data_IF_231438431154
#
_entry.id   IF_231438431154
#
_cell.length_a   1.000
_cell.length_b   1.000
_cell.length_c   1.000
_cell.angle_alpha   90.00
_cell.angle_beta   90.00
_cell.angle_gamma   90.00
#
_symmetry.space_group_name_H-M   'P 1'
#
loop_
_entity.id
_entity.type
_entity.pdbx_description
1 polymer ?
#
# COMPACT_ATOMS: atom_id res chain seq x y z
N UNK A 1 43.32 -14.08 -35.09
CA UNK A 1 42.71 -12.72 -34.55
C UNK A 1 41.06 -12.82 -35.11
N UNK A 2 40.09 -14.11 -35.34
CA UNK A 2 39.05 -14.30 -35.56
C UNK A 2 38.40 -14.89 -34.66
N UNK A 3 38.64 -15.83 -33.77
CA UNK A 3 37.94 -16.46 -32.57
C UNK A 3 38.18 -15.58 -31.32
N UNK A 4 39.21 -14.36 -31.46
CA UNK A 4 38.99 -13.59 -29.92
C UNK A 4 37.31 -12.78 -29.66
N UNK A 5 37.42 -12.62 -31.50
CA UNK A 5 35.96 -11.63 -31.82
C UNK A 5 34.62 -12.35 -31.65
N UNK A 6 34.88 -13.83 -32.00
CA UNK A 6 33.80 -14.42 -32.04
C UNK A 6 33.43 -15.27 -30.28
N UNK A 7 34.46 -15.18 -29.29
CA UNK A 7 34.57 -15.26 -28.22
C UNK A 7 33.80 -13.97 -27.35
N UNK A 8 34.52 -12.90 -27.76
CA UNK A 8 33.95 -11.82 -27.07
C UNK A 8 32.30 -11.76 -27.31
N UNK A 9 31.46 -11.79 -28.84
CA UNK A 9 30.68 -12.08 -29.06
C UNK A 9 29.71 -12.72 -28.06
N UNK A 10 30.11 -14.28 -27.94
CA UNK A 10 29.52 -15.54 -27.22
C UNK A 10 29.49 -14.90 -25.63
N UNK A 11 30.19 -13.86 -24.77
CA UNK A 11 30.76 -13.78 -23.69
C UNK A 11 29.36 -12.54 -23.44
N UNK A 12 28.97 -12.38 -24.14
CA UNK A 12 27.78 -10.80 -24.11
C UNK A 12 26.45 -11.64 -23.89
N UNK A 13 26.18 -12.69 -24.71
CA UNK A 13 25.15 -12.64 -24.29
C UNK A 13 24.15 -13.90 -23.12
N UNK A 14 25.60 -14.61 -22.31
CA UNK A 14 25.88 -15.09 -21.16
C UNK A 14 25.23 -15.09 -20.04
N UNK A 15 25.49 -13.45 -19.75
CA UNK A 15 25.72 -12.72 -18.34
C UNK A 15 24.37 -12.54 -18.04
N UNK A 16 23.36 -12.44 -19.08
CA UNK A 16 21.83 -11.68 -18.86
C UNK A 16 21.36 -12.82 -18.23
N UNK A 17 21.24 -13.96 -18.35
CA UNK A 17 20.01 -14.68 -17.23
C UNK A 17 20.78 -14.89 -16.08
N UNK A 18 21.47 -14.32 -14.92
CA UNK A 18 21.68 -14.43 -13.55
C UNK A 18 20.80 -13.62 -12.66
N UNK A 19 20.50 -12.56 -13.50
CA UNK A 19 19.43 -11.32 -12.38
C UNK A 19 18.01 -11.54 -12.54
N UNK A 20 17.80 -12.99 -12.30
CA UNK A 20 16.41 -13.86 -12.32
C UNK A 20 16.25 -14.57 -10.86
N UNK A 21 17.01 -14.57 -9.93
CA UNK A 21 16.99 -15.18 -8.84
C UNK A 21 17.07 -13.78 -7.49
N UNK A 22 15.68 -13.04 -8.10
CA UNK A 22 15.34 -11.41 -7.68
C UNK A 22 13.96 -11.71 -6.48
N UNK A 23 13.60 -13.23 -6.16
CA UNK A 23 12.32 -12.95 -5.84
C UNK A 23 12.39 -13.70 -4.29
N UNK A 24 12.37 -13.19 -3.30
CA UNK A 24 11.75 -13.82 -2.07
C UNK A 24 11.19 -12.84 -0.89
N UNK A 25 10.00 -12.54 -1.43
CA UNK A 25 9.10 -12.28 -0.79
C UNK A 25 9.28 -12.53 0.59
N UNK A 26 9.63 -11.82 1.68
CA UNK A 26 9.49 -12.14 3.18
C UNK A 26 8.22 -12.27 3.76
N UNK A 27 7.64 -13.48 3.90
CA UNK A 27 6.89 -14.24 4.77
C UNK A 27 7.06 -13.12 5.94
N UNK A 28 6.20 -12.52 6.13
CA UNK A 28 5.70 -12.30 7.51
C UNK A 28 4.86 -13.23 8.41
N UNK A 29 5.50 -13.91 9.12
CA UNK A 29 4.92 -14.61 10.10
C UNK A 29 3.98 -14.05 11.00
N UNK A 30 2.58 -14.03 11.35
CA UNK A 30 2.28 -13.45 12.19
C UNK A 30 1.14 -14.78 12.97
N UNK A 31 1.46 -14.91 14.21
CA UNK A 31 0.90 -15.98 14.67
C UNK A 31 -0.46 -16.10 14.97
N UNK A 32 -1.33 -17.22 14.98
CA UNK A 32 -2.55 -17.56 15.95
C UNK A 32 -3.99 -16.69 15.87
N UNK A 33 -3.66 -14.93 15.74
CA UNK A 33 -5.00 -14.66 15.69
C UNK A 33 -5.22 -14.36 14.33
N UNK A 34 -6.46 -14.07 14.25
CA UNK A 34 -7.33 -13.29 12.96
C UNK A 34 -6.20 -11.97 12.91
N UNK A 35 -4.92 -12.04 12.50
CA UNK A 35 -4.66 -10.55 12.15
C UNK A 35 -4.81 -10.69 10.52
N UNK A 36 -5.39 -9.55 10.32
CA UNK A 36 -5.52 -9.17 8.62
C UNK A 36 -4.18 -8.11 8.24
N UNK A 37 -3.38 -8.03 7.73
CA UNK A 37 -2.11 -7.57 7.46
C UNK A 37 -2.48 -6.26 7.21
N UNK A 38 -1.89 -5.57 7.91
CA UNK A 38 -2.46 -4.04 7.81
C UNK A 38 -2.19 -3.79 6.25
N UNK A 39 -1.50 -3.83 5.53
CA UNK A 39 -1.57 -3.18 4.18
C UNK A 39 -2.99 -3.46 3.30
N UNK A 40 -3.87 -4.68 3.42
CA UNK A 40 -5.03 -5.13 3.33
C UNK A 40 -6.21 -4.69 3.55
N UNK A 41 -6.03 -4.15 5.19
CA UNK A 41 -6.79 -2.87 5.91
C UNK A 41 -6.52 -1.44 5.04
N UNK A 42 -5.44 -1.23 5.20
CA UNK A 42 -4.92 0.03 4.44
C UNK A 42 -5.59 -0.05 2.99
N UNK A 43 -5.52 -0.91 2.16
CA UNK A 43 -6.02 -1.28 0.61
C UNK A 43 -7.41 -1.02 0.84
N UNK A 44 -8.15 -1.47 1.81
CA UNK A 44 -9.55 -1.69 1.82
C UNK A 44 -10.21 -0.08 2.35
N UNK A 45 -9.52 0.38 3.15
CA UNK A 45 -9.65 1.74 3.33
C UNK A 45 -9.55 2.82 2.61
N UNK A 46 -8.83 2.70 1.73
CA UNK A 46 -8.53 3.70 0.37
C UNK A 46 -9.21 3.54 -0.48
N UNK A 47 -9.89 1.98 -0.44
CA UNK A 47 -10.54 1.87 -1.76
C UNK A 47 -12.20 1.87 -1.15
N UNK A 48 -12.43 2.01 0.10
CA UNK A 48 -14.14 2.51 0.61
C UNK A 48 -13.76 4.13 0.34
N UNK A 49 -12.71 4.22 0.65
CA UNK A 49 -12.98 6.12 0.99
C UNK A 49 -13.16 6.68 -0.52
N UNK A 50 -12.27 5.73 -1.26
CA UNK A 50 -12.43 6.17 -3.37
C UNK A 50 -14.01 5.74 -3.83
N UNK A 51 -14.32 5.06 -2.91
CA UNK A 51 -15.64 4.36 -3.93
C UNK A 51 -17.30 5.65 -3.07
N UNK A 52 -16.72 6.42 -1.92
CA UNK A 52 -17.84 7.47 -1.41
C UNK A 52 -17.89 8.08 -2.70
N UNK A 53 -19.24 8.54 -2.71
CA UNK A 53 -19.37 10.15 -3.91
C UNK A 53 -19.39 11.31 -2.96
N UNK A 54 -18.82 12.10 -3.26
CA UNK A 54 -18.22 13.51 -2.84
C UNK A 54 -17.61 13.66 -1.81
N UNK A 55 -16.57 12.75 -1.81
CA UNK A 55 -15.39 12.87 -0.42
C UNK A 55 -14.09 13.21 -1.42
N UNK A 56 -13.67 14.22 -1.07
CA UNK A 56 -12.00 14.03 -2.34
C UNK A 56 -11.24 13.20 -2.05
N UNK A 57 -11.14 12.35 -2.20
CA UNK A 57 -10.13 11.13 -1.74
C UNK A 57 -8.77 10.92 -2.58
N UNK A 58 -8.64 11.97 -3.49
CA UNK A 58 -7.17 12.53 -3.94
C UNK A 58 -6.93 12.81 -2.67
N UNK A 59 -6.99 13.78 -2.25
CA UNK A 59 -6.38 14.70 -1.12
C UNK A 59 -6.33 13.74 0.19
N UNK A 60 -6.77 12.46 0.49
CA UNK A 60 -6.91 11.72 1.77
C UNK A 60 -5.97 10.64 1.94
N UNK A 61 -4.74 10.98 2.62
CA UNK A 61 -3.97 9.95 3.12
C UNK A 61 -4.38 8.59 3.76
N UNK A 62 -4.00 7.85 3.54
CA UNK A 62 -4.45 6.52 5.00
C UNK A 62 -3.23 5.43 4.76
N UNK A 63 -3.08 5.50 6.38
CA UNK A 63 -2.18 4.48 6.69
C UNK A 63 -2.49 3.21 7.81
N UNK A 64 -1.99 2.48 7.85
CA UNK A 64 -2.26 1.25 9.11
C UNK A 64 -1.58 0.61 9.84
N UNK A 65 -1.46 0.58 10.75
CA UNK A 65 -0.24 -0.24 11.59
C UNK A 65 -1.19 -0.32 12.85
N UNK A 66 -1.01 -1.74 12.88
CA UNK A 66 -1.61 -3.04 14.06
C UNK A 66 -3.10 -2.75 13.96
N UNK A 67 -3.36 -2.65 13.00
CA UNK A 67 -5.33 -2.13 12.81
C UNK A 67 -5.21 -0.27 13.51
N UNK A 68 -4.35 0.05 13.36
CA UNK A 68 -4.85 1.57 14.18
C UNK A 68 -4.63 2.22 11.98
N UNK A 69 -5.86 2.77 12.18
CA UNK A 69 -5.43 3.67 10.45
C UNK A 69 -5.71 5.22 10.91
N UNK A 70 -4.49 5.32 10.22
CA UNK A 70 -4.62 6.96 10.55
C UNK A 70 -4.66 7.51 9.25
N UNK A 71 -5.42 8.55 9.49
CA UNK A 71 -6.41 9.61 8.25
C UNK A 71 -5.77 10.61 8.36
N UNK A 72 -5.38 11.15 7.38
CA UNK A 72 -4.28 12.58 6.85
C UNK A 72 -4.50 13.42 5.61
N UNK A 73 -4.26 14.37 5.75
CA UNK A 73 -4.58 15.44 4.16
C UNK A 73 -5.69 16.30 4.53
N UNK A 74 -6.08 16.91 3.13
CA UNK A 74 -6.72 17.91 3.42
C UNK A 74 -8.43 17.70 2.91
N UNK A 75 -9.12 18.52 3.40
CA UNK A 75 -10.83 18.10 2.95
C UNK A 75 -11.36 19.49 3.27
N UNK A 76 -12.87 19.84 2.50
CA UNK A 76 -13.20 21.03 2.09
C UNK A 76 -14.39 20.88 3.71
N UNK A 77 -15.05 19.77 4.07
CA UNK A 77 -15.62 20.11 4.92
C UNK A 77 -15.66 19.43 6.74
N UNK A 78 -16.22 19.90 7.65
CA UNK A 78 -15.95 18.71 8.54
C UNK A 78 -16.96 17.68 8.80
N UNK A 79 -18.13 17.75 7.62
CA UNK A 79 -18.78 16.80 7.26
C UNK A 79 -17.67 15.46 6.23
N UNK A 80 -16.96 15.71 5.80
CA UNK A 80 -16.09 14.88 4.74
C UNK A 80 -15.38 14.16 5.77
N UNK A 81 -14.26 15.13 6.44
CA UNK A 81 -13.90 14.25 7.45
C UNK A 81 -14.55 13.33 8.61
N UNK A 82 -15.53 13.71 8.78
CA UNK A 82 -16.79 12.53 9.87
C UNK A 82 -16.86 11.46 8.88
N UNK A 83 -17.03 11.50 7.27
CA UNK A 83 -17.83 10.52 6.59
C UNK A 83 -16.29 9.63 6.38
N UNK A 84 -15.21 10.49 6.12
CA UNK A 84 -14.01 9.63 5.84
C UNK A 84 -13.99 8.48 6.96
N UNK A 85 -13.63 9.21 8.25
CA UNK A 85 -13.40 8.49 9.74
C UNK A 85 -14.63 7.15 9.67
N UNK A 86 -15.96 7.45 9.62
CA UNK A 86 -17.32 6.82 9.72
C UNK A 86 -16.76 5.37 8.39
N UNK A 87 -16.34 5.67 7.32
CA UNK A 87 -16.19 4.68 6.00
C UNK A 87 -14.44 3.85 7.16
N UNK A 88 -13.79 4.42 7.65
CA UNK A 88 -12.34 3.59 7.78
C UNK A 88 -12.98 2.80 8.78
N UNK A 89 -13.89 3.31 10.01
CA UNK A 89 -14.01 2.18 11.10
C UNK A 89 -15.02 0.95 10.65
N UNK A 90 -15.98 1.07 9.43
CA UNK A 90 -16.26 0.09 9.37
C UNK A 90 -15.66 -0.64 8.10
N UNK A 91 -14.40 -0.42 8.01
CA UNK A 91 -13.81 -1.79 7.28
C UNK A 91 -13.40 -3.07 8.17
N UNK A 92 -13.39 -4.24 7.87
CA UNK A 92 -13.24 -5.41 9.06
C UNK A 92 -11.62 -5.55 9.44
N UNK A 93 -11.21 -5.53 10.48
CA UNK A 93 -9.80 -5.04 10.76
C UNK A 93 -9.60 -3.83 11.67
N UNK A 94 -9.90 -3.10 11.34
CA UNK A 94 -9.48 -1.73 11.95
C UNK A 94 -10.19 -1.96 13.19
N UNK A 95 -9.41 -1.74 14.41
CA UNK A 95 -9.03 -1.53 15.76
C UNK A 95 -9.81 -0.13 16.15
N UNK A 96 -9.20 1.46 15.50
CA UNK A 96 -9.33 2.17 15.88
C UNK A 96 -9.06 3.31 14.41
N UNK A 97 -9.59 4.34 14.64
CA UNK A 97 -9.11 5.45 13.42
C UNK A 97 -8.26 6.75 14.43
N UNK A 98 -7.22 6.99 14.10
CA UNK A 98 -6.58 8.38 14.22
C UNK A 98 -7.05 9.54 13.06
N UNK A 99 -7.44 10.73 13.36
CA UNK A 99 -7.70 11.82 12.87
C UNK A 99 -7.03 12.99 12.63
N UNK A 100 -6.30 12.74 11.69
CA UNK A 100 -4.81 13.98 11.86
C UNK A 100 -5.24 15.14 10.00
N UNK A 101 -6.66 14.97 9.76
CA UNK A 101 -6.80 16.05 9.03
C UNK A 101 -7.06 17.17 9.02
N UNK A 102 -7.36 17.74 7.61
CA UNK A 102 -7.11 19.51 8.24
C UNK A 102 -8.30 19.50 7.08
N UNK A 103 -8.60 20.91 7.39
CA UNK A 103 -9.46 21.63 6.62
C UNK A 103 -9.00 22.66 5.69
N UNK A 104 -9.33 22.65 4.30
CA UNK A 104 -9.18 23.49 3.55
C UNK A 104 -8.92 25.56 4.00
#
# INVERSE_FOLDING_TARGET
MKYLIRVFSAFFLTLTLLSAAGCASTEKHEGTGEYVDDSVITTKVKTAILNEPGLSSAEINVETFKGVVQLSGFVTSRADINKAIEIARNVKGVNSVKNDMRLK
#
